data_IF_559401616082
#
_entry.id   IF_559401616082
#
_cell.length_a   1.000
_cell.length_b   1.000
_cell.length_c   1.000
_cell.angle_alpha   90.00
_cell.angle_beta   90.00
_cell.angle_gamma   90.00
#
_symmetry.space_group_name_H-M   'P 1'
#
loop_
_entity.id
_entity.type
_entity.pdbx_description
1 polymer ?
#
# COMPACT_ATOMS: atom_id res chain seq x y z
N UNK A 1 21.56 32.36 10.68
CA UNK A 1 20.64 32.93 11.35
C UNK A 1 19.96 32.04 12.00
N UNK A 2 19.21 32.44 12.81
CA UNK A 2 18.07 31.20 13.87
C UNK A 2 16.72 31.35 12.41
N UNK A 3 16.26 29.60 12.42
CA UNK A 3 15.00 29.93 11.52
C UNK A 3 14.41 30.17 13.10
N UNK A 4 13.29 31.30 12.27
CA UNK A 4 12.35 32.02 13.29
C UNK A 4 10.99 30.73 13.39
N UNK A 5 11.03 29.74 14.85
CA UNK A 5 9.90 28.96 14.77
C UNK A 5 8.78 29.87 15.15
N UNK A 6 7.44 29.74 13.55
CA UNK A 6 6.72 30.52 13.70
C UNK A 6 5.48 29.59 14.65
N UNK A 7 5.93 29.61 16.22
CA UNK A 7 4.74 29.01 16.79
C UNK A 7 3.31 29.60 16.24
N UNK A 8 2.74 28.45 15.58
CA UNK A 8 1.34 28.56 15.03
C UNK A 8 0.28 27.81 16.00
N UNK A 9 -0.32 28.30 16.97
CA UNK A 9 -1.21 27.41 17.93
C UNK A 9 -1.89 26.45 17.29
N UNK A 10 -2.13 25.52 17.89
CA UNK A 10 -2.18 23.97 16.59
C UNK A 10 -3.67 24.15 17.51
N UNK A 11 -4.22 24.06 16.28
CA UNK A 11 -6.15 24.15 15.82
C UNK A 11 -6.80 23.07 16.06
N UNK A 12 -7.75 23.51 17.32
CA UNK A 12 -8.45 22.46 17.53
C UNK A 12 -9.31 22.49 16.77
N UNK A 13 -9.87 20.72 16.58
CA UNK A 13 -11.35 20.72 15.52
C UNK A 13 -12.30 21.01 16.76
N UNK A 14 -13.77 21.83 15.20
CA UNK A 14 -14.71 22.14 15.84
C UNK A 14 -15.99 20.68 16.26
N UNK A 15 -15.63 20.10 15.35
CA UNK A 15 -16.68 19.59 15.80
C UNK A 15 -16.12 17.73 15.61
N UNK A 16 -15.27 16.92 16.44
CA UNK A 16 -14.52 15.39 16.56
C UNK A 16 -15.56 14.93 16.14
N UNK A 17 -15.73 13.71 15.78
CA UNK A 17 -14.72 13.23 14.78
C UNK A 17 -14.86 13.34 13.74
N UNK A 18 -15.74 14.26 13.07
CA UNK A 18 -16.36 15.11 11.88
C UNK A 18 -15.11 16.42 11.52
N UNK A 19 -14.99 16.51 10.03
CA UNK A 19 -14.18 17.10 9.79
C UNK A 19 -14.71 18.46 8.85
N UNK A 20 -14.80 19.85 8.67
CA UNK A 20 -15.39 20.56 7.71
C UNK A 20 -14.07 20.31 6.25
N UNK A 21 -14.26 20.89 5.19
CA UNK A 21 -13.16 21.15 4.25
C UNK A 21 -12.20 22.05 4.78
N UNK A 22 -11.89 23.36 5.40
CA UNK A 22 -11.08 23.96 6.00
C UNK A 22 -10.26 23.12 6.92
N UNK A 23 -10.76 22.38 7.52
CA UNK A 23 -9.98 21.28 8.42
C UNK A 23 -9.42 20.13 8.19
N UNK A 24 -9.97 19.89 7.35
CA UNK A 24 -9.47 18.70 6.42
C UNK A 24 -8.14 19.34 5.34
N UNK A 25 -8.08 20.28 5.18
CA UNK A 25 -6.67 21.08 4.11
C UNK A 25 -6.00 21.33 5.12
N UNK A 26 -6.33 21.80 6.09
CA UNK A 26 -5.61 22.38 7.36
C UNK A 26 -5.12 20.88 7.53
N UNK A 27 -5.53 19.99 8.28
CA UNK A 27 -4.69 18.29 8.54
C UNK A 27 -4.16 18.15 7.58
N UNK A 28 -4.28 18.41 6.41
CA UNK A 28 -3.31 17.09 5.29
C UNK A 28 -2.08 18.58 5.43
N UNK A 29 -1.84 19.80 5.34
CA UNK A 29 -1.34 20.47 5.61
C UNK A 29 0.10 20.59 6.59
N UNK A 30 -0.34 20.09 7.91
CA UNK A 30 0.45 19.70 8.99
C UNK A 30 0.83 18.04 8.82
N UNK A 31 0.18 17.55 8.68
CA UNK A 31 0.91 16.23 8.21
C UNK A 31 1.86 16.06 7.01
N UNK A 32 1.75 16.99 5.45
CA UNK A 32 2.63 16.99 4.97
C UNK A 32 3.83 18.22 5.58
N UNK A 33 3.38 18.82 6.40
CA UNK A 33 5.03 19.54 7.39
C UNK A 33 5.33 18.52 8.20
N UNK A 34 5.03 17.29 8.67
CA UNK A 34 5.67 16.94 9.27
C UNK A 34 6.36 15.81 8.30
N UNK A 35 5.32 15.00 7.66
CA UNK A 35 6.52 14.10 6.14
C UNK A 35 7.64 14.86 6.38
N UNK A 36 7.32 16.51 5.51
CA UNK A 36 8.80 16.97 5.03
C UNK A 36 9.72 17.09 6.48
N UNK A 37 9.47 17.30 7.63
CA UNK A 37 10.23 17.20 9.11
C UNK A 37 11.00 16.06 8.92
N UNK A 38 10.22 14.90 8.46
CA UNK A 38 11.33 13.37 8.29
C UNK A 38 12.45 13.41 7.00
N UNK A 39 13.04 13.53 7.47
CA UNK A 39 14.59 13.63 6.10
C UNK A 39 15.04 12.01 5.17
N UNK A 40 14.99 10.85 6.15
CA UNK A 40 15.00 9.46 5.82
C UNK A 40 14.87 8.03 6.06
N UNK A 41 13.89 8.99 7.20
CA UNK A 41 13.32 7.27 7.59
C UNK A 41 12.26 7.41 7.25
N UNK A 42 11.28 7.73 6.19
CA UNK A 42 10.24 7.31 5.24
C UNK A 42 10.89 6.18 4.36
N UNK A 43 11.68 6.73 3.83
CA UNK A 43 12.31 5.69 2.52
C UNK A 43 12.60 4.10 3.24
N UNK A 44 12.87 4.41 5.19
CA UNK A 44 12.86 2.74 5.47
C UNK A 44 12.14 1.95 5.58
N UNK A 45 10.73 3.00 5.74
CA UNK A 45 9.55 2.61 5.97
C UNK A 45 8.45 2.33 4.38
N UNK A 46 9.59 2.49 3.18
CA UNK A 46 9.09 2.32 2.14
C UNK A 46 8.27 3.44 1.31
N UNK A 47 8.05 4.84 2.04
CA UNK A 47 7.22 5.98 1.85
C UNK A 47 8.32 6.50 0.50
N UNK A 48 7.61 6.83 -0.65
CA UNK A 48 8.44 7.25 -1.97
C UNK A 48 7.79 8.61 -2.22
N UNK A 49 6.98 9.23 -1.69
CA UNK A 49 5.80 10.19 -2.13
C UNK A 49 4.94 10.83 -1.11
N UNK A 50 4.74 11.62 -0.44
CA UNK A 50 3.68 12.48 -0.01
C UNK A 50 3.68 13.78 -0.45
N UNK A 51 1.81 14.12 -1.01
CA UNK A 51 1.76 15.63 -1.31
C UNK A 51 0.36 15.80 -0.79
N UNK A 52 0.23 17.19 -1.06
CA UNK A 52 -1.01 17.51 -1.08
C UNK A 52 -1.67 18.76 -1.93
N UNK A 53 -2.68 18.34 -2.71
CA UNK A 53 -3.58 18.80 -3.96
C UNK A 53 -4.64 19.90 -3.87
N UNK A 54 -4.32 20.95 -3.64
CA UNK A 54 -5.51 22.19 -3.55
C UNK A 54 -6.26 22.47 -4.87
N UNK A 55 -5.14 21.78 -5.89
CA UNK A 55 -5.72 22.72 -7.15
C UNK A 55 -6.75 22.35 -8.23
N UNK A 56 -7.48 21.08 -7.67
CA UNK A 56 -8.22 20.64 -8.66
C UNK A 56 -9.69 20.56 -8.25
N UNK A 57 -10.62 20.20 -7.95
CA UNK A 57 -11.90 20.09 -7.80
C UNK A 57 -12.12 19.73 -6.31
N UNK A 58 -11.74 19.04 -6.04
CA UNK A 58 -12.07 18.29 -4.23
C UNK A 58 -10.31 18.01 -4.20
N UNK A 59 -9.84 18.46 -2.95
CA UNK A 59 -8.75 18.69 -1.74
C UNK A 59 -8.37 16.93 -1.77
N UNK A 60 -6.92 16.80 -2.56
CA UNK A 60 -6.25 15.20 -2.21
C UNK A 60 -5.46 15.13 -1.49
N UNK A 61 -4.86 14.25 -0.71
CA UNK A 61 -3.61 13.71 -0.17
C UNK A 61 -3.30 12.74 -0.83
N UNK A 62 -2.25 12.65 -1.16
CA UNK A 62 -1.58 11.74 -1.82
C UNK A 62 -0.09 10.86 -1.61
N UNK A 63 -0.27 9.72 -1.15
CA UNK A 63 1.01 9.24 -0.39
C UNK A 63 1.49 8.08 -1.49
N UNK A 64 2.45 7.88 -1.59
CA UNK A 64 3.06 6.10 -2.14
C UNK A 64 3.99 5.61 -1.57
N UNK A 65 3.57 4.20 -1.71
CA UNK A 65 4.72 3.43 -0.65
C UNK A 65 5.34 2.41 -1.39
N UNK A 66 6.65 1.53 -1.60
CA UNK A 66 7.00 0.17 -1.93
C UNK A 66 6.10 -0.76 -1.19
N UNK A 67 5.95 -1.73 -1.21
CA UNK A 67 5.31 -3.36 -0.93
C UNK A 67 6.17 -4.14 -1.16
N UNK A 68 6.61 -5.06 -0.97
CA UNK A 68 7.12 -6.55 -1.42
C UNK A 68 6.08 -6.79 -1.77
N UNK A 69 6.09 -8.08 -3.10
CA UNK A 69 5.37 -8.38 -3.40
C UNK A 69 5.72 -9.79 -3.28
N UNK A 70 5.02 -10.71 -3.01
CA UNK A 70 4.87 -12.04 -2.70
C UNK A 70 5.26 -13.09 -3.80
N UNK A 71 6.03 -13.84 -4.32
CA UNK A 71 6.16 -14.41 -5.28
C UNK A 71 4.85 -15.26 -5.60
N UNK A 72 4.33 -15.02 -6.94
CA UNK A 72 3.43 -15.80 -7.68
C UNK A 72 3.69 -17.40 -8.02
N UNK A 73 3.75 -18.20 -6.93
CA UNK A 73 3.62 -19.43 -7.06
C UNK A 73 3.10 -20.28 -8.09
N UNK A 74 3.64 -19.75 -9.32
CA UNK A 74 2.88 -20.21 -10.94
C UNK A 74 3.23 -21.51 -10.72
N UNK A 75 1.90 -22.19 -10.17
CA UNK A 75 1.34 -23.68 -10.09
C UNK A 75 0.34 -23.65 -12.05
N UNK A 76 1.68 -23.73 -12.72
CA UNK A 76 1.39 -24.53 -14.19
C UNK A 76 1.41 -25.85 -13.84
N UNK A 77 0.90 -26.61 -12.93
CA UNK A 77 1.19 -28.71 -13.56
C UNK A 77 -0.16 -28.86 -14.24
N UNK A 78 -0.18 -28.85 -15.13
CA UNK A 78 -1.12 -29.38 -15.82
C UNK A 78 -1.01 -30.91 -16.07
N UNK A 79 -1.93 -31.87 -15.34
CA UNK A 79 -1.62 -33.43 -15.89
C UNK A 79 -1.68 -33.84 -17.55
N UNK A 80 -0.92 -34.20 -18.52
CA UNK A 80 -1.04 -34.55 -19.58
C UNK A 80 -1.60 -35.75 -19.53
N UNK A 81 -2.89 -36.04 -20.10
CA UNK A 81 -3.63 -37.08 -20.40
C UNK A 81 -2.80 -37.51 -22.04
N UNK A 82 -2.26 -38.95 -22.45
CA UNK A 82 -1.84 -39.41 -23.26
C UNK A 82 -2.66 -39.11 -24.30
N UNK A 83 -2.11 -39.47 -25.46
CA UNK A 83 -2.64 -39.43 -26.96
C UNK A 83 -1.25 -39.59 -28.36
N UNK A 84 -0.54 -40.94 -28.11
CA UNK A 84 -0.13 -41.32 -29.58
C UNK A 84 -0.27 -40.87 -30.60
N UNK A 85 0.38 -40.72 -31.79
CA UNK A 85 0.16 -41.17 -32.86
C UNK A 85 1.45 -40.29 -33.95
N UNK A 86 1.77 -41.64 -35.24
CA UNK A 86 3.52 -41.78 -35.26
C UNK A 86 3.61 -40.66 -36.60
N UNK A 87 4.64 -41.36 -36.93
CA UNK A 87 5.07 -40.68 -38.41
C UNK A 87 5.29 -39.13 -39.13
N UNK A 88 6.72 -39.17 -39.56
CA UNK A 88 7.38 -39.41 -40.58
C UNK A 88 8.77 -39.29 -40.63
N UNK A 89 9.47 -39.73 -41.64
CA UNK A 89 11.42 -40.17 -41.61
C UNK A 89 11.71 -38.94 -42.62
N UNK A 90 12.87 -39.16 -42.73
CA UNK A 90 13.92 -38.44 -43.77
C UNK A 90 15.12 -37.85 -43.46
N UNK A 91 16.22 -37.82 -42.63
CA UNK A 91 17.26 -38.35 -43.62
C UNK A 91 18.13 -37.03 -43.89
N UNK A 92 19.25 -36.42 -44.63
CA UNK A 92 20.48 -36.86 -43.90
C UNK A 92 21.70 -35.66 -44.23
N UNK A 93 22.39 -35.43 -43.26
CA UNK A 93 23.85 -34.95 -44.05
C UNK A 93 25.26 -34.63 -42.95
N UNK A 94 26.17 -35.42 -42.82
CA UNK A 94 27.30 -35.38 -42.08
C UNK A 94 27.82 -34.31 -41.83
N UNK A 95 29.15 -34.09 -40.32
CA UNK A 95 29.97 -33.79 -40.51
C UNK A 95 30.88 -34.27 -39.02
N UNK A 96 32.02 -34.63 -39.01
CA UNK A 96 32.63 -35.59 -38.24
C UNK A 96 34.04 -34.35 -37.26
N UNK A 97 34.36 -34.71 -36.00
CA UNK A 97 35.47 -34.15 -35.73
C UNK A 97 34.89 -33.07 -35.02
N UNK A 98 35.59 -33.26 -33.13
CA UNK A 98 36.68 -33.02 -33.09
C UNK A 98 35.97 -33.46 -31.24
N UNK A 99 37.00 -33.97 -30.32
CA UNK A 99 37.42 -34.97 -29.42
C UNK A 99 38.22 -33.24 -27.94
N UNK A 100 37.40 -33.99 -27.14
CA UNK A 100 38.33 -33.46 -25.79
C UNK A 100 38.12 -31.94 -24.95
N UNK A 101 37.22 -31.62 -24.08
CA UNK A 101 37.54 -32.52 -22.75
C UNK A 101 36.58 -31.80 -22.13
N UNK A 102 35.91 -33.02 -21.51
CA UNK A 102 34.67 -32.84 -20.32
C UNK A 102 35.14 -33.00 -19.02
N UNK A 103 34.93 -31.42 -18.24
CA UNK A 103 35.41 -31.06 -17.18
C UNK A 103 33.88 -31.86 -16.34
N UNK A 104 34.52 -33.05 -15.38
CA UNK A 104 33.82 -33.58 -14.64
C UNK A 104 32.69 -32.34 -13.77
N UNK A 105 31.53 -32.26 -14.08
CA UNK A 105 30.54 -31.36 -12.66
C UNK A 105 29.74 -32.38 -12.20
N UNK A 106 30.87 -33.04 -10.69
CA UNK A 106 30.59 -33.61 -9.69
C UNK A 106 28.74 -32.89 -9.66
N UNK A 107 27.99 -33.68 -9.96
CA UNK A 107 26.40 -33.25 -9.54
C UNK A 107 25.87 -33.93 -8.19
N UNK A 108 26.09 -33.46 -7.23
CA UNK A 108 25.70 -33.48 -6.00
C UNK A 108 24.40 -32.93 -5.94
N UNK A 109 23.38 -34.30 -5.75
CA UNK A 109 21.98 -33.90 -5.92
C UNK A 109 21.36 -33.25 -4.54
N UNK A 110 22.06 -33.11 -3.78
CA UNK A 110 21.58 -32.33 -2.30
C UNK A 110 21.55 -30.86 -2.35
N UNK A 111 22.42 -30.42 -3.22
CA UNK A 111 22.50 -28.96 -3.58
C UNK A 111 21.49 -27.79 -3.73
N UNK A 112 20.21 -28.09 -2.54
CA UNK A 112 18.99 -26.90 -2.90
C UNK A 112 20.23 -25.56 -3.17
N UNK A 113 19.39 -25.23 -4.57
CA UNK A 113 19.42 -24.02 -5.53
C UNK A 113 19.09 -22.92 -5.00
N UNK A 114 18.83 -22.34 -3.92
CA UNK A 114 18.74 -21.22 -3.29
C UNK A 114 18.63 -20.31 -4.29
N UNK A 115 17.38 -20.69 -5.30
CA UNK A 115 17.18 -19.45 -6.08
C UNK A 115 16.85 -17.86 -5.53
N UNK A 116 17.94 -17.25 -5.67
CA UNK A 116 17.91 -15.44 -4.88
C UNK A 116 16.28 -15.50 -5.24
N UNK A 117 15.25 -15.67 -4.27
CA UNK A 117 13.92 -14.82 -4.16
C UNK A 117 13.87 -13.65 -4.38
N UNK A 118 13.86 -13.02 -5.38
CA UNK A 118 13.20 -12.08 -6.41
C UNK A 118 12.03 -11.01 -5.53
N UNK A 119 12.15 -10.73 -4.47
CA UNK A 119 11.11 -9.71 -4.22
C UNK A 119 10.79 -8.76 -5.33
N UNK A 120 10.34 -8.76 -5.81
CA UNK A 120 9.89 -7.45 -6.85
C UNK A 120 9.35 -6.49 -5.97
N UNK A 121 9.21 -5.39 -5.47
CA UNK A 121 8.65 -4.32 -4.94
C UNK A 121 7.85 -3.73 -5.91
N UNK A 122 6.73 -3.53 -5.31
CA UNK A 122 5.28 -2.76 -6.02
C UNK A 122 4.86 -1.53 -5.61
N UNK A 123 4.73 -0.52 -6.26
CA UNK A 123 4.29 0.89 -5.75
C UNK A 123 2.68 0.82 -5.36
N UNK A 124 2.32 1.02 -4.31
CA UNK A 124 1.11 1.80 -4.32
C UNK A 124 0.53 3.18 -3.73
N UNK A 125 -0.16 3.42 -4.79
CA UNK A 125 -0.79 4.80 -4.17
C UNK A 125 -2.30 4.95 -3.58
N UNK A 126 -2.01 5.55 -3.07
CA UNK A 126 -3.27 6.03 -1.83
C UNK A 126 -3.48 7.79 -2.17
N UNK A 127 -4.87 7.84 -1.80
CA UNK A 127 -5.78 9.06 -2.18
C UNK A 127 -6.47 8.87 -0.97
N UNK A 128 -6.37 10.40 -0.04
CA UNK A 128 -7.55 10.78 1.22
C UNK A 128 -8.22 11.69 0.75
N UNK A 129 -9.25 11.92 0.41
CA UNK A 129 -10.44 13.08 0.10
C UNK A 129 -11.48 12.67 1.41
N UNK A 130 -11.48 13.95 1.63
CA UNK A 130 -12.90 13.97 2.58
C UNK A 130 -14.54 13.38 2.21
N UNK A 131 -14.96 12.40 2.44
CA UNK A 131 -15.96 12.66 2.45
C UNK A 131 -17.26 13.47 2.51
N UNK A 132 -18.16 14.19 1.44
CA UNK A 132 -19.34 15.03 1.90
C UNK A 132 -20.06 14.60 2.58
N UNK A 133 -20.78 13.39 2.74
CA UNK A 133 -21.71 12.75 3.39
C UNK A 133 -21.04 12.03 4.61
N UNK A 134 -19.97 11.80 4.71
CA UNK A 134 -19.51 11.05 6.25
C UNK A 134 -19.10 12.08 7.21
N UNK A 135 -18.43 12.86 6.44
CA UNK A 135 -17.59 14.24 7.17
C UNK A 135 -16.35 13.55 7.85
N UNK A 136 -15.72 12.27 6.90
CA UNK A 136 -14.50 12.07 7.50
C UNK A 136 -13.56 11.71 6.31
N UNK A 137 -12.11 11.22 6.73
CA UNK A 137 -11.73 11.10 5.44
C UNK A 137 -11.73 9.36 4.91
N UNK A 138 -11.61 9.33 3.52
CA UNK A 138 -11.87 8.51 3.13
C UNK A 138 -10.89 7.68 2.32
N UNK A 139 -10.15 7.21 2.17
CA UNK A 139 -9.24 5.87 1.83
C UNK A 139 -9.26 5.44 0.08
N UNK A 140 -8.63 5.78 -0.73
CA UNK A 140 -8.63 5.47 -2.17
C UNK A 140 -7.55 4.52 -2.36
N UNK A 141 -7.06 3.46 -2.77
CA UNK A 141 -5.62 2.74 -3.20
C UNK A 141 -5.41 2.09 -4.21
N UNK A 142 -4.41 1.91 -5.34
CA UNK A 142 -4.32 1.30 -6.31
C UNK A 142 -2.76 1.26 -6.83
N UNK A 143 -2.51 0.28 -7.98
CA UNK A 143 -1.03 0.12 -8.34
C UNK A 143 -1.15 0.78 -9.76
N UNK A 144 -0.31 2.19 -9.60
CA UNK A 144 0.30 2.48 -10.65
C UNK A 144 0.74 1.85 -11.72
N UNK A 145 0.14 2.03 -13.06
CA UNK A 145 0.85 0.78 -14.48
C UNK A 145 0.46 -0.97 -13.69
N UNK A 146 -0.25 -1.37 -12.44
CA UNK A 146 -0.71 -3.04 -12.27
C UNK A 146 -1.88 -3.37 -13.57
N UNK A 147 -2.51 -3.90 -13.14
CA UNK A 147 -3.85 -4.79 -13.53
C UNK A 147 -5.08 -4.16 -12.76
N UNK A 148 -6.22 -3.91 -13.62
CA UNK A 148 -7.43 -3.82 -13.68
C UNK A 148 -8.00 -4.01 -11.90
N UNK A 149 -8.30 -2.98 -11.50
CA UNK A 149 -8.87 -3.29 -10.03
C UNK A 149 -9.69 -5.16 -10.09
N UNK A 150 -9.94 -5.48 -9.08
CA UNK A 150 -10.53 -6.77 -9.06
C UNK A 150 -10.14 -7.53 -8.22
N UNK A 151 -11.35 -8.47 -7.57
CA UNK A 151 -11.32 -9.35 -6.62
C UNK A 151 -10.19 -10.61 -6.04
N UNK A 152 -9.50 -10.72 -7.32
CA UNK A 152 -8.48 -11.50 -7.53
C UNK A 152 -6.98 -10.52 -6.97
N UNK A 153 -7.20 -9.30 -7.95
CA UNK A 153 -6.03 -8.58 -7.76
C UNK A 153 -5.95 -7.75 -5.81
N UNK A 154 -7.70 -7.48 -5.69
CA UNK A 154 -7.07 -7.35 -4.68
C UNK A 154 -6.58 -8.51 -3.22
N UNK A 155 -7.13 -9.48 -3.52
CA UNK A 155 -6.46 -10.84 -2.82
C UNK A 155 -4.99 -10.81 -2.83
N UNK A 156 -4.05 -10.88 -4.11
CA UNK A 156 -2.99 -10.80 -3.73
C UNK A 156 -2.49 -9.54 -3.60
N UNK A 157 -3.09 -8.57 -3.80
CA UNK A 157 -2.18 -6.74 -3.03
C UNK A 157 -2.38 -7.16 -1.12
N UNK A 158 -3.62 -7.54 -1.19
CA UNK A 158 -3.75 -7.20 0.35
C UNK A 158 -2.73 -8.64 0.90
N UNK A 159 -2.39 -9.69 0.60
CA UNK A 159 -1.19 -10.66 0.93
C UNK A 159 -0.03 -10.26 1.12
N UNK A 160 0.33 -9.39 -0.32
CA UNK A 160 1.64 -8.55 -0.37
C UNK A 160 1.72 -7.65 0.71
N UNK A 161 0.69 -6.92 1.32
CA UNK A 161 0.41 -5.59 2.33
C UNK A 161 0.52 -6.27 3.60
N UNK A 162 -0.29 -7.39 4.14
CA UNK A 162 -0.49 -7.63 5.28
C UNK A 162 0.09 -8.38 5.69
N UNK A 163 1.35 -8.35 6.52
CA UNK A 163 2.08 -9.84 7.15
C UNK A 163 0.83 -10.96 7.45
N UNK A 164 1.36 -12.16 7.20
CA UNK A 164 0.47 -13.54 7.26
C UNK A 164 0.26 -13.37 9.25
N UNK A 165 0.97 -13.17 10.19
CA UNK A 165 0.43 -13.13 11.03
C UNK A 165 -0.77 -12.25 11.66
N UNK A 166 -0.95 -11.28 11.05
CA UNK A 166 -2.13 -10.17 11.01
C UNK A 166 -3.33 -10.35 9.88
N UNK A 167 -3.00 -11.55 9.05
CA UNK A 167 -4.04 -11.76 8.20
C UNK A 167 -5.26 -12.11 8.97
N UNK A 168 -5.41 -12.69 9.75
CA UNK A 168 -6.52 -13.58 9.86
C UNK A 168 -7.22 -12.59 10.91
N UNK A 169 -6.63 -11.84 11.80
CA UNK A 169 -7.58 -10.64 12.58
C UNK A 169 -8.22 -9.63 11.98
N UNK A 170 -7.28 -9.09 10.97
CA UNK A 170 -7.58 -8.15 9.88
C UNK A 170 -8.86 -8.61 9.28
N UNK A 171 -8.97 -10.07 8.72
CA UNK A 171 -9.84 -10.42 8.29
C UNK A 171 -11.32 -11.02 9.14
N UNK A 172 -11.25 -11.16 10.28
CA UNK A 172 -12.24 -11.19 11.28
C UNK A 172 -12.96 -10.07 11.60
N UNK A 173 -12.15 -8.70 11.81
CA UNK A 173 -12.44 -7.12 12.33
C UNK A 173 -12.94 -7.08 10.88
N UNK A 174 -13.99 -7.79 9.80
CA UNK A 174 -14.27 -6.74 9.06
C UNK A 174 -13.47 -5.96 8.06
N UNK A 175 -12.02 -5.76 8.39
CA UNK A 175 -11.60 -5.30 7.70
C UNK A 175 -11.57 -5.65 6.23
N UNK A 176 -11.53 -7.00 5.53
CA UNK A 176 -11.91 -6.90 4.25
C UNK A 176 -13.05 -6.76 4.42
N UNK A 177 -14.38 -6.72 5.13
CA UNK A 177 -16.02 -5.88 4.67
C UNK A 177 -15.90 -4.82 4.22
N UNK A 178 -14.81 -3.62 4.71
CA UNK A 178 -15.01 -2.54 4.72
C UNK A 178 -14.06 -1.96 3.53
N UNK A 179 -13.27 -2.81 2.65
CA UNK A 179 -12.69 -2.83 1.53
C UNK A 179 -13.62 -3.19 0.14
N UNK A 180 -13.55 -2.40 -0.52
CA UNK A 180 -14.18 -2.95 -1.93
C UNK A 180 -13.98 -1.65 -3.28
N UNK A 181 -14.34 -2.21 -4.28
CA UNK A 181 -13.98 -1.52 -5.75
C UNK A 181 -14.73 -0.02 -5.67
N UNK A 182 -14.96 0.67 -5.93
CA UNK A 182 -15.71 1.75 -6.77
C UNK A 182 -14.88 2.41 -7.74
N UNK A 183 -15.60 3.58 -8.19
CA UNK A 183 -14.90 4.18 -9.14
C UNK A 183 -14.12 5.37 -8.51
N UNK A 184 -12.94 5.87 -8.89
CA UNK A 184 -11.93 7.08 -8.15
C UNK A 184 -13.22 8.69 -8.55
N UNK A 185 -13.07 9.37 -7.68
CA UNK A 185 -13.88 10.31 -7.49
C UNK A 185 -13.34 11.54 -8.62
N UNK A 186 -11.83 11.25 -8.50
CA UNK A 186 -11.26 12.24 -9.66
C UNK A 186 -11.29 12.07 -11.37
N UNK A 187 -10.82 10.11 -11.26
CA UNK A 187 -10.36 9.79 -12.60
C UNK A 187 -10.82 9.06 -13.28
N UNK A 188 -12.38 8.44 -12.63
CA UNK A 188 -13.41 7.58 -12.98
C UNK A 188 -12.74 6.28 -13.41
N UNK A 189 -11.52 5.76 -13.04
CA UNK A 189 -11.25 4.65 -13.38
C UNK A 189 -11.53 3.48 -12.14
N UNK A 190 -11.79 2.46 -12.11
CA UNK A 190 -12.05 0.86 -10.63
C UNK A 190 -10.82 1.36 -9.98
N UNK A 191 -11.08 1.65 -8.40
CA UNK A 191 -10.27 2.04 -7.46
C UNK A 191 -10.42 1.02 -6.69
N UNK A 192 -9.61 0.05 -5.31
CA UNK A 192 -10.10 -0.01 -3.84
C UNK A 192 -10.08 0.95 -2.92
N UNK A 193 -11.21 0.80 -2.40
CA UNK A 193 -11.47 2.39 -1.52
C UNK A 193 -11.78 1.20 -0.11
N UNK A 194 -11.64 1.85 1.07
CA UNK A 194 -12.09 1.61 2.13
C UNK A 194 -13.16 2.43 3.12
N UNK A 195 -14.62 1.73 3.00
CA UNK A 195 -15.94 2.35 3.35
C UNK A 195 -16.21 3.16 4.85
N UNK A 196 -16.28 4.39 4.91
CA UNK A 196 -15.93 4.84 5.90
C UNK A 196 -17.45 4.57 6.98
N UNK A 197 -18.07 3.92 6.64
CA UNK A 197 -19.08 4.01 7.47
C UNK A 197 -18.91 3.72 9.05
N UNK A 198 -17.79 3.18 9.62
CA UNK A 198 -17.79 3.03 11.25
C UNK A 198 -16.24 3.96 11.57
N UNK A 199 -15.63 4.61 10.88
CA UNK A 199 -14.66 5.50 10.77
C UNK A 199 -14.92 6.81 11.62
N UNK A 200 -16.23 7.40 12.04
CA UNK A 200 -16.63 7.90 13.27
C UNK A 200 -16.23 7.83 14.59
N UNK A 201 -17.03 6.35 14.63
CA UNK A 201 -17.54 5.51 15.96
C UNK A 201 -16.11 4.97 16.41
N UNK A 202 -15.22 4.41 15.18
CA UNK A 202 -13.99 3.84 15.88
C UNK A 202 -12.99 5.30 15.78
N UNK A 203 -12.58 6.28 15.27
CA UNK A 203 -12.26 7.23 15.78
C UNK A 203 -12.16 7.87 17.43
N UNK A 204 -13.51 8.37 17.59
CA UNK A 204 -14.19 8.59 18.64
C UNK A 204 -13.69 7.32 20.07
N UNK A 205 -13.93 5.99 19.70
CA UNK A 205 -13.55 4.88 20.53
C UNK A 205 -11.87 5.27 20.79
N UNK A 206 -11.15 5.51 19.59
CA UNK A 206 -9.42 5.64 20.09
C UNK A 206 -8.90 6.82 20.47
N UNK A 207 -9.54 7.71 20.44
CA UNK A 207 -9.34 9.21 20.67
C UNK A 207 -9.25 9.24 22.56
N UNK A 208 -10.82 8.64 22.87
CA UNK A 208 -11.46 8.52 23.82
C UNK A 208 -11.71 9.98 24.82
N UNK A 209 -11.24 10.58 26.05
CA UNK A 209 -11.38 12.25 25.85
C UNK A 209 -10.15 12.88 25.31
N UNK A 210 -9.76 12.55 24.69
CA UNK A 210 -8.49 13.62 24.37
C UNK A 210 -8.89 14.48 23.33
N UNK A 211 -8.93 15.61 23.48
CA UNK A 211 -9.18 16.92 22.33
C UNK A 211 -8.09 16.55 21.31
N UNK A 212 -8.96 16.45 20.01
CA UNK A 212 -7.81 16.28 18.77
C UNK A 212 -8.21 17.85 18.41
N UNK A 213 -6.96 18.10 17.50
CA UNK A 213 -6.18 18.84 16.01
C UNK A 213 -6.02 18.56 14.78
N UNK A 214 -6.01 19.52 14.12
CA UNK A 214 -5.64 19.31 12.75
C UNK A 214 -4.09 18.64 12.54
N UNK A 215 -3.31 18.48 13.36
CA UNK A 215 -2.25 17.68 13.42
C UNK A 215 -2.27 16.57 13.83
N UNK A 216 -2.88 16.14 15.08
CA UNK A 216 -2.54 14.44 15.31
C UNK A 216 -3.86 14.13 14.85
N UNK A 217 -5.48 14.75 14.19
CA UNK A 217 -5.88 13.80 13.36
C UNK A 217 -5.66 13.20 12.43
N UNK A 218 -4.99 13.43 11.19
CA UNK A 218 -4.79 12.25 10.05
C UNK A 218 -3.88 11.40 10.82
N UNK A 219 -3.16 11.68 12.08
CA UNK A 219 -2.23 10.62 12.24
C UNK A 219 -3.31 9.28 13.15
N UNK A 220 -4.30 10.02 13.91
CA UNK A 220 -4.90 8.76 14.30
C UNK A 220 -5.75 7.97 12.96
N UNK A 221 -6.29 9.24 12.24
CA UNK A 221 -7.23 8.26 11.24
C UNK A 221 -6.65 7.40 10.16
N UNK A 222 -5.08 7.71 9.99
CA UNK A 222 -3.81 6.40 9.21
C UNK A 222 -3.89 5.63 10.26
N UNK A 223 -3.51 5.63 11.17
CA UNK A 223 -3.56 4.32 12.23
C UNK A 223 -4.54 3.55 12.13
N UNK A 224 -5.57 4.08 12.30
CA UNK A 224 -7.12 3.40 11.97
C UNK A 224 -7.06 3.12 11.11
N UNK A 225 -7.22 3.48 9.99
CA UNK A 225 -7.73 3.19 8.62
C UNK A 225 -6.95 2.78 7.61
N UNK A 226 -5.33 3.20 7.37
CA UNK A 226 -4.38 3.17 6.94
C UNK A 226 -3.76 1.85 6.98
N UNK A 227 -3.19 1.09 8.36
CA UNK A 227 -2.91 -0.18 8.32
C UNK A 227 -3.29 -1.19 7.63
N UNK A 228 -4.58 -0.85 7.67
CA UNK A 228 -5.62 -2.08 7.38
C UNK A 228 -5.14 -2.48 5.81
N UNK A 229 -4.67 -1.29 4.73
CA UNK A 229 -3.87 -1.71 3.52
C UNK A 229 -2.44 -1.10 3.51
N UNK A 230 -1.68 -1.40 4.52
CA UNK A 230 -0.32 -1.24 4.85
C UNK A 230 0.23 0.22 4.42
N UNK A 231 -0.66 1.17 4.43
CA UNK A 231 -0.43 2.60 4.75
C UNK A 231 -0.13 3.03 6.36
N UNK A 232 0.81 3.07 6.30
CA UNK A 232 1.40 3.12 8.18
C UNK A 232 2.03 4.21 8.70
N UNK A 233 1.05 4.42 9.70
CA UNK A 233 2.27 5.98 9.77
C UNK A 233 3.30 6.05 10.48
N UNK A 234 4.40 6.24 10.22
CA UNK A 234 6.03 6.45 11.55
C UNK A 234 5.52 6.88 12.16
N UNK A 235 6.06 6.38 13.67
CA UNK A 235 5.90 6.62 15.08
C UNK A 235 6.79 8.16 15.44
N UNK A 236 7.83 7.86 14.44
CA UNK A 236 8.33 9.80 14.62
C UNK A 236 7.71 10.83 14.05
N UNK A 237 6.98 10.55 13.26
CA UNK A 237 5.43 11.76 12.89
C UNK A 237 4.30 12.01 14.43
N UNK A 238 4.51 10.52 14.75
CA UNK A 238 3.60 10.86 16.24
C UNK A 238 4.52 11.68 17.56
N UNK A 239 5.84 11.19 17.16
CA UNK A 239 6.35 11.83 18.70
C UNK A 239 6.76 13.41 18.22
N UNK A 240 6.91 13.53 16.48
CA UNK A 240 6.60 14.82 16.28
C UNK A 240 5.61 15.92 16.87
N UNK A 241 4.56 15.28 16.55
CA UNK A 241 3.39 15.95 16.78
C UNK A 241 3.09 16.07 18.18
N UNK A 242 3.74 15.30 18.82
CA UNK A 242 3.71 15.08 20.83
C UNK A 242 4.34 16.28 20.97
N UNK A 243 5.55 16.30 20.49
CA UNK A 243 6.51 17.50 21.44
C UNK A 243 5.99 19.24 20.48
N UNK A 244 5.14 19.23 19.91
CA UNK A 244 4.99 20.73 19.52
C UNK A 244 3.92 21.44 20.57
#
# INVERSE_FOLDING_TARGET
>A
MPKTEVNRPDMKLSTFPFLTGDEFSQACREFIRLVDGCDRQLESLGWTKARFDETGAEPVLVARKYTDSQPTESTETEPDVGGENANIEDEEDANIADEETIEDIEDDPEALVRRPVSTRKCEVEYHVMLSPTYRVPVLYFFLPGGPPCGPKELHNMYNSLVPAQFRSELRDVGVMGGVSITNHPLTGIPVYFVHPCATSEALKSVAGDKEQTTETYLLLWIGLVGNCVGLNVPLELVAQAGNL
#
